data_IF_149180681028
#
_entry.id   IF_149180681028
#
_cell.length_a   1.000
_cell.length_b   1.000
_cell.length_c   1.000
_cell.angle_alpha   90.00
_cell.angle_beta   90.00
_cell.angle_gamma   90.00
#
_symmetry.space_group_name_H-M   'P 1'
#
loop_
_entity.id
_entity.type
_entity.pdbx_description
1 polymer ?
#
# COMPACT_ATOMS: atom_id res chain seq x y z
N UNK A 1 15.62 5.08 29.18
CA UNK A 1 16.01 5.63 28.72
C UNK A 1 14.69 5.52 27.12
N UNK A 2 14.50 6.29 26.80
CA UNK A 2 13.53 6.66 25.13
C UNK A 2 14.08 5.01 24.17
N UNK A 3 13.41 4.70 23.50
CA UNK A 3 13.80 3.82 22.30
C UNK A 3 14.77 4.73 21.72
N UNK A 4 15.82 4.83 20.57
CA UNK A 4 16.24 5.56 19.66
C UNK A 4 15.40 5.56 18.51
N UNK A 5 15.23 7.11 17.81
CA UNK A 5 14.42 7.25 16.66
C UNK A 5 14.25 6.41 15.44
N UNK A 6 13.71 6.64 14.69
CA UNK A 6 13.75 5.19 13.44
C UNK A 6 15.01 5.29 12.57
N UNK A 7 15.65 6.12 12.22
CA UNK A 7 16.75 6.87 11.21
C UNK A 7 18.43 5.95 12.04
N UNK A 8 18.05 5.77 13.66
CA UNK A 8 18.74 4.90 13.70
C UNK A 8 19.08 3.46 13.69
N UNK A 9 17.80 3.12 13.57
CA UNK A 9 17.74 1.75 13.39
C UNK A 9 18.28 1.47 11.34
N UNK A 10 18.07 2.52 10.52
CA UNK A 10 18.87 2.36 8.99
C UNK A 10 19.42 1.67 9.27
N UNK A 11 20.60 1.70 9.62
CA UNK A 11 22.53 1.09 9.81
C UNK A 11 22.27 -0.13 10.23
N UNK A 12 21.44 -0.64 11.45
CA UNK A 12 22.29 -1.71 11.84
C UNK A 12 21.12 -3.05 11.12
N UNK A 13 20.06 -2.47 10.54
CA UNK A 13 18.48 -3.34 9.32
C UNK A 13 19.68 -3.41 8.74
N UNK A 14 20.50 -2.50 7.70
CA UNK A 14 21.22 -2.72 6.33
C UNK A 14 22.04 -3.87 6.44
N UNK A 15 22.92 -3.81 7.26
CA UNK A 15 24.31 -4.47 7.79
C UNK A 15 23.27 -5.91 8.42
N UNK A 16 22.97 -5.54 9.13
CA UNK A 16 22.07 -7.55 9.14
C UNK A 16 22.09 -8.33 8.30
N UNK A 17 20.89 -7.37 7.47
CA UNK A 17 20.59 -8.09 5.84
C UNK A 17 21.72 -8.15 4.90
N UNK A 18 22.99 -7.45 5.22
CA UNK A 18 23.93 -8.04 3.90
C UNK A 18 24.61 -9.06 4.28
N UNK A 19 24.47 -9.48 5.65
CA UNK A 19 24.50 -10.98 6.13
C UNK A 19 24.12 -12.30 5.78
N UNK A 20 22.70 -11.99 5.21
CA UNK A 20 21.84 -12.93 4.86
C UNK A 20 21.14 -12.72 3.71
N UNK A 21 21.73 -13.14 2.27
CA UNK A 21 21.34 -13.24 1.16
C UNK A 21 20.19 -13.53 0.41
N UNK A 22 19.35 -14.88 1.40
CA UNK A 22 18.16 -15.67 1.19
C UNK A 22 17.35 -14.83 1.75
N UNK A 23 17.39 -13.62 2.26
CA UNK A 23 16.43 -13.05 2.99
C UNK A 23 16.10 -13.69 4.51
N UNK A 24 15.65 -13.24 5.45
CA UNK A 24 15.67 -13.35 6.93
C UNK A 24 13.79 -13.00 7.20
N UNK A 25 13.26 -13.79 8.18
CA UNK A 25 12.13 -12.82 8.70
C UNK A 25 12.67 -11.86 9.65
N UNK A 26 11.43 -10.61 9.28
CA UNK A 26 11.11 -9.41 9.76
C UNK A 26 11.47 -9.58 11.33
N UNK A 27 11.18 -10.72 11.72
CA UNK A 27 11.16 -10.72 13.30
C UNK A 27 12.31 -11.01 13.76
N UNK A 28 13.30 -11.45 13.03
CA UNK A 28 14.74 -11.52 13.63
C UNK A 28 15.72 -10.22 13.30
N UNK A 29 15.45 -9.63 11.69
CA UNK A 29 15.63 -8.20 11.28
C UNK A 29 15.54 -7.34 12.86
N UNK A 30 14.32 -7.13 13.25
CA UNK A 30 13.74 -6.66 14.59
C UNK A 30 14.77 -7.01 15.50
N UNK A 31 15.22 -8.23 15.75
CA UNK A 31 15.59 -8.42 17.59
C UNK A 31 17.37 -8.19 16.42
N UNK A 32 18.30 -8.22 15.87
CA UNK A 32 19.32 -8.17 15.69
C UNK A 32 19.64 -6.43 15.56
N UNK A 33 18.37 -5.40 14.85
CA UNK A 33 18.53 -4.36 14.97
C UNK A 33 18.26 -3.98 16.64
N UNK A 34 17.94 -4.42 17.63
CA UNK A 34 17.64 -4.15 19.10
C UNK A 34 18.68 -4.67 19.89
N UNK A 35 19.36 -5.42 19.44
CA UNK A 35 20.47 -6.19 19.80
C UNK A 35 22.14 -4.77 19.93
N UNK A 36 22.16 -4.48 18.26
CA UNK A 36 23.24 -3.72 17.74
C UNK A 36 22.60 -2.37 18.27
N UNK A 37 21.56 -2.11 18.43
CA UNK A 37 21.43 -0.92 18.97
C UNK A 37 21.86 -1.32 20.46
N UNK A 38 21.71 -1.73 21.50
CA UNK A 38 22.14 -2.08 22.70
C UNK A 38 20.88 -1.50 23.56
N UNK A 39 19.82 -2.61 23.46
CA UNK A 39 18.22 -1.89 24.00
C UNK A 39 18.08 -2.87 24.96
N UNK A 40 17.59 -1.76 26.52
CA UNK A 40 17.36 -2.91 27.74
C UNK A 40 15.60 -3.49 27.40
N UNK A 41 15.43 -3.98 28.92
CA UNK A 41 14.22 -5.13 28.66
C UNK A 41 13.27 -4.09 28.44
N UNK A 42 13.13 -2.72 28.97
CA UNK A 42 12.30 -1.74 29.44
C UNK A 42 11.88 -1.23 27.67
N UNK A 43 12.91 -1.14 26.87
CA UNK A 43 13.11 -0.57 25.30
C UNK A 43 12.61 -1.43 24.29
N UNK A 44 12.68 -2.66 25.11
CA UNK A 44 11.87 -3.79 24.29
C UNK A 44 10.78 -4.44 24.39
N UNK A 45 10.36 -3.82 25.47
CA UNK A 45 8.54 -3.89 26.22
C UNK A 45 8.00 -2.73 25.61
N UNK A 46 8.21 -1.58 25.79
CA UNK A 46 7.73 -0.08 25.59
C UNK A 46 6.54 -0.56 24.25
N UNK A 47 5.58 -0.37 24.08
CA UNK A 47 4.28 -0.15 23.19
C UNK A 47 3.83 0.81 23.06
N UNK A 48 3.81 1.43 21.28
CA UNK A 48 2.73 2.24 21.06
C UNK A 48 1.08 2.63 21.11
N UNK A 49 0.44 3.16 20.86
CA UNK A 49 -0.95 3.13 21.27
C UNK A 49 -1.58 2.26 20.71
N UNK A 50 -1.10 1.72 19.00
CA UNK A 50 -1.97 0.37 18.26
C UNK A 50 -1.63 -0.82 19.38
N UNK A 51 -0.69 -0.96 20.27
CA UNK A 51 -0.43 -2.33 20.88
C UNK A 51 0.99 -2.83 20.54
N UNK A 52 1.33 -2.39 19.22
CA UNK A 52 3.16 -2.48 18.83
C UNK A 52 4.15 -2.34 19.37
N UNK A 53 4.96 -2.97 19.60
CA UNK A 53 6.63 -2.99 20.16
C UNK A 53 6.84 -1.76 19.22
N UNK A 54 7.38 -0.54 20.43
CA UNK A 54 7.77 0.40 19.41
C UNK A 54 9.44 0.09 18.70
N UNK A 55 10.34 -0.56 19.17
CA UNK A 55 11.44 -0.94 18.29
C UNK A 55 10.83 -1.63 17.10
N UNK A 56 10.24 -2.68 17.17
CA UNK A 56 9.87 -3.20 15.79
C UNK A 56 9.32 -2.26 14.99
N UNK A 57 8.32 -1.28 15.15
CA UNK A 57 7.64 -0.53 14.43
C UNK A 57 8.99 0.62 13.98
N UNK A 58 9.80 0.80 14.74
CA UNK A 58 10.95 1.68 14.07
C UNK A 58 12.20 0.86 13.40
N UNK A 59 12.81 -0.59 13.49
CA UNK A 59 12.87 -1.21 12.52
C UNK A 59 12.18 -1.01 10.99
N UNK A 60 10.55 -1.30 11.26
CA UNK A 60 10.05 -1.56 10.35
C UNK A 60 9.82 -0.38 9.36
N UNK A 61 9.97 0.89 10.15
CA UNK A 61 10.08 2.26 9.30
C UNK A 61 11.73 2.22 8.49
N UNK A 62 12.89 1.79 9.31
CA UNK A 62 14.39 2.13 8.88
C UNK A 62 14.19 0.75 7.51
N UNK A 63 13.67 -0.31 8.06
CA UNK A 63 13.46 -0.91 6.19
C UNK A 63 12.51 -0.60 4.94
N UNK A 64 11.38 0.60 5.44
CA UNK A 64 10.72 0.72 4.26
C UNK A 64 11.45 1.71 3.83
N UNK A 65 11.98 2.66 4.65
CA UNK A 65 13.12 3.46 4.12
C UNK A 65 14.44 3.30 3.25
N UNK A 66 14.90 2.01 3.45
CA UNK A 66 16.06 0.60 2.94
C UNK A 66 15.64 0.72 1.28
N UNK A 67 13.72 0.26 1.61
CA UNK A 67 13.25 -0.04 0.41
C UNK A 67 12.70 0.94 -1.24
N UNK A 68 12.50 2.55 -0.26
CA UNK A 68 12.14 3.77 -1.00
C UNK A 68 13.94 4.09 -2.02
N UNK A 69 14.84 3.64 -0.79
CA UNK A 69 16.04 3.99 -1.64
C UNK A 69 16.53 2.87 -2.70
N UNK A 70 15.58 1.39 -3.05
CA UNK A 70 16.35 0.62 -3.81
C UNK A 70 17.02 -0.42 -3.18
N UNK A 71 17.35 -0.25 -2.21
CA UNK A 71 18.65 -1.06 -1.57
C UNK A 71 17.80 -2.35 -0.79
N UNK A 72 16.44 -2.39 -0.13
CA UNK A 72 16.02 -3.38 0.23
C UNK A 72 14.88 -3.75 -0.18
N UNK A 73 14.63 -4.71 -0.33
CA UNK A 73 13.37 -5.39 -0.81
C UNK A 73 12.37 -6.33 0.22
N UNK A 74 11.50 -6.82 0.09
CA UNK A 74 10.28 -8.18 0.71
C UNK A 74 10.47 -9.00 -0.29
N UNK A 75 11.20 -11.02 0.19
CA UNK A 75 10.51 -11.90 -0.48
C UNK A 75 9.65 -12.45 -0.81
N UNK A 76 8.57 -12.09 0.51
CA UNK A 76 7.46 -12.90 1.31
C UNK A 76 6.91 -11.82 2.20
N UNK A 77 6.03 -11.93 2.61
CA UNK A 77 5.36 -11.42 3.99
C UNK A 77 6.45 -11.47 5.20
N UNK A 78 6.37 -10.36 5.67
CA UNK A 78 7.87 -10.24 6.54
C UNK A 78 9.00 -11.37 6.46
N UNK A 79 9.30 -11.18 5.37
CA UNK A 79 10.94 -12.01 4.70
C UNK A 79 11.45 -10.75 4.22
N UNK A 80 12.53 -10.42 4.37
CA UNK A 80 13.39 -9.21 4.41
C UNK A 80 14.39 -9.75 3.84
N UNK A 81 15.32 -8.88 2.30
CA UNK A 81 16.40 -9.05 2.25
C UNK A 81 16.89 -7.88 0.98
N UNK A 82 18.47 -7.84 1.00
CA UNK A 82 18.40 -6.75 0.45
C UNK A 82 18.46 -7.25 -1.48
N UNK A 83 18.51 -5.87 -1.73
CA UNK A 83 18.53 -5.97 -3.41
C UNK A 83 19.63 -5.95 -4.05
N UNK A 84 20.57 -6.80 -4.98
CA UNK A 84 22.02 -6.41 -5.91
C UNK A 84 22.13 -5.00 -5.57
N UNK A 85 21.41 -4.16 -5.86
CA UNK A 85 22.10 -2.51 -5.43
C UNK A 85 22.70 -2.45 -3.95
N UNK A 86 21.98 -2.99 -3.46
CA UNK A 86 21.86 -2.69 -1.66
C UNK A 86 23.01 -3.53 -1.67
N UNK A 87 22.91 -4.71 -1.92
CA UNK A 87 24.39 -5.86 -1.54
C UNK A 87 25.69 -4.63 -2.18
N UNK A 88 25.63 -4.35 -3.31
CA UNK A 88 26.85 -3.33 -3.58
C UNK A 88 27.58 -2.60 -2.44
N UNK A 89 26.30 -1.08 -2.47
CA UNK A 89 26.19 -0.37 -1.85
C UNK A 89 26.93 -0.53 0.07
N UNK A 90 26.23 -2.13 0.21
CA UNK A 90 27.11 -2.38 1.66
C UNK A 90 28.76 -2.26 1.18
N UNK A 91 28.78 -3.66 0.16
CA UNK A 91 30.18 -3.98 0.24
C UNK A 91 31.25 -2.42 -0.27
N UNK A 92 30.63 -1.37 -0.97
CA UNK A 92 31.57 -0.34 -1.52
C UNK A 92 31.72 0.88 0.07
N UNK A 93 30.59 0.77 0.95
CA UNK A 93 30.59 1.15 2.86
C UNK A 93 30.78 0.70 3.53
N UNK A 94 32.26 -0.42 3.35
CA UNK A 94 32.24 -1.56 4.32
C UNK A 94 32.12 -1.11 6.07
N UNK A 95 32.40 0.58 6.44
CA UNK A 95 32.30 1.81 7.66
C UNK A 95 30.78 1.48 7.90
N UNK A 96 30.43 1.57 8.90
CA UNK A 96 29.21 2.01 9.78
C UNK A 96 28.37 3.77 8.88
N UNK A 97 27.47 4.01 8.33
CA UNK A 97 26.90 5.05 8.12
C UNK A 97 27.09 5.83 8.97
N UNK A 98 27.08 7.31 8.01
CA UNK A 98 27.42 8.41 8.43
C UNK A 98 26.31 9.57 9.17
N UNK A 99 26.36 10.13 9.64
CA UNK A 99 25.01 10.93 9.60
C UNK A 99 24.32 11.30 8.58
N UNK A 100 24.76 12.34 7.70
CA UNK A 100 25.04 12.90 6.51
C UNK A 100 23.96 11.45 5.52
N UNK A 101 24.86 10.18 5.32
CA UNK A 101 24.11 9.13 4.81
C UNK A 101 22.91 8.37 5.80
N UNK A 102 22.45 8.69 6.67
CA UNK A 102 21.42 8.17 7.42
C UNK A 102 20.35 8.87 6.88
N UNK A 103 20.26 10.53 7.19
CA UNK A 103 19.86 11.32 6.76
C UNK A 103 19.11 11.34 5.49
N UNK A 104 19.96 11.18 4.66
CA UNK A 104 19.85 10.70 3.14
C UNK A 104 18.91 9.63 2.85
N UNK A 105 19.24 8.46 3.85
CA UNK A 105 18.34 7.53 3.45
C UNK A 105 16.86 7.56 4.09
N UNK A 106 16.84 8.24 5.22
CA UNK A 106 15.66 8.54 5.49
C UNK A 106 14.48 8.98 5.13
N UNK A 107 15.61 10.01 4.76
CA UNK A 107 14.36 11.53 4.00
C UNK A 107 13.92 11.72 2.97
N UNK A 108 15.02 11.50 1.75
CA UNK A 108 15.50 12.07 0.62
C UNK A 108 14.12 11.10 -0.39
N UNK A 109 14.35 9.81 0.43
CA UNK A 109 13.95 8.41 -0.62
C UNK A 109 11.86 8.81 -0.31
N UNK A 110 11.69 9.42 0.68
CA UNK A 110 9.91 9.93 1.20
C UNK A 110 8.87 9.73 0.07
N UNK A 111 9.34 10.04 -0.78
CA UNK A 111 8.03 10.04 -2.47
C UNK A 111 8.55 9.55 -3.13
N UNK A 112 9.14 8.18 -2.82
CA UNK A 112 9.00 7.62 -3.83
C UNK A 112 8.60 6.39 -3.75
N UNK A 113 7.51 6.20 -5.16
CA UNK A 113 7.12 5.06 -4.77
C UNK A 113 7.54 3.65 -5.20
N UNK A 114 6.97 2.93 -4.26
CA UNK A 114 8.35 1.38 -4.10
C UNK A 114 7.90 0.72 -5.57
N UNK A 115 6.79 0.61 -6.59
CA UNK A 115 6.59 0.26 -7.28
C UNK A 115 6.01 1.11 -8.44
N UNK A 116 6.50 1.73 -9.92
CA UNK A 116 6.57 2.33 -10.83
C UNK A 116 6.23 1.19 -11.94
N UNK A 117 5.17 1.03 -12.50
CA UNK A 117 4.34 -0.29 -14.33
C UNK A 117 5.26 1.05 -14.81
N UNK A 118 6.71 0.79 -15.85
CA UNK A 118 6.97 2.28 -16.69
C UNK A 118 5.72 2.08 -17.65
N UNK A 119 4.86 1.44 -17.99
CA UNK A 119 4.14 1.94 -18.87
C UNK A 119 3.04 2.00 -18.49
N UNK A 120 2.52 2.17 -16.61
CA UNK A 120 1.44 2.51 -16.47
C UNK A 120 0.99 3.83 -16.41
N UNK A 121 0.09 4.33 -16.60
CA UNK A 121 -0.48 5.82 -16.28
C UNK A 121 -1.43 6.32 -15.16
N UNK A 122 -1.24 6.91 -14.24
CA UNK A 122 -1.62 7.56 -12.67
C UNK A 122 -3.13 7.92 -13.28
N UNK A 123 -4.10 6.82 -12.88
CA UNK A 123 -6.07 7.12 -12.93
C UNK A 123 -6.36 8.97 -12.45
N UNK A 124 -5.74 8.78 -11.31
CA UNK A 124 -5.49 9.93 -10.26
C UNK A 124 -3.89 10.75 -10.15
N UNK A 125 -3.72 11.86 -10.96
CA UNK A 125 -3.04 12.70 -10.95
C UNK A 125 -2.77 13.42 -9.22
N UNK A 126 -1.74 12.40 -8.47
CA UNK A 126 -1.57 13.46 -6.91
C UNK A 126 -0.39 14.80 -6.92
N UNK A 127 -1.05 15.49 -6.41
CA UNK A 127 0.00 16.88 -6.00
C UNK A 127 1.34 16.20 -5.16
N UNK A 128 2.74 16.42 -5.79
CA UNK A 128 4.25 16.60 -5.27
C UNK A 128 4.33 16.46 -3.84
N UNK A 129 4.68 15.87 -3.07
CA UNK A 129 4.95 15.98 -1.34
C UNK A 129 5.74 17.19 -1.06
N UNK A 130 5.54 18.03 -0.43
CA UNK A 130 7.03 19.22 0.04
C UNK A 130 7.87 18.40 0.44
N UNK A 131 9.29 19.25 0.25
CA UNK A 131 10.95 19.06 0.72
C UNK A 131 10.94 18.96 2.61
N UNK A 132 11.65 18.34 2.89
CA UNK A 132 12.13 18.59 4.09
C UNK A 132 12.22 20.26 4.92
N UNK A 133 12.62 21.40 3.87
CA UNK A 133 12.96 22.71 4.19
C UNK A 133 11.28 23.01 4.38
N UNK A 134 10.73 22.62 3.65
CA UNK A 134 9.09 22.94 3.81
C UNK A 134 8.10 22.47 5.02
N UNK A 135 7.95 21.29 4.57
CA UNK A 135 7.73 20.40 6.40
C UNK A 135 8.68 21.26 7.74
N UNK A 136 9.45 21.83 7.60
CA UNK A 136 10.29 22.11 9.14
C UNK A 136 9.68 23.42 9.12
N UNK A 137 8.82 24.30 8.64
CA UNK A 137 8.24 25.80 8.23
C UNK A 137 6.97 25.17 7.94
N UNK A 138 6.21 24.22 8.19
CA UNK A 138 4.79 23.94 8.15
C UNK A 138 4.41 23.89 9.94
N UNK A 139 3.39 24.49 10.11
CA UNK A 139 2.81 24.29 10.97
C UNK A 139 2.74 23.11 11.59
N UNK A 140 2.25 22.81 13.32
CA UNK A 140 2.02 21.59 13.80
C UNK A 140 0.98 21.08 13.14
N UNK A 141 0.13 21.30 12.28
CA UNK A 141 -0.90 20.61 11.82
C UNK A 141 -1.02 20.04 10.65
N UNK A 142 -0.18 21.09 9.86
CA UNK A 142 0.56 20.65 8.32
C UNK A 142 1.36 19.23 8.60
N UNK A 143 2.43 19.37 10.16
CA UNK A 143 3.35 18.04 9.94
C UNK A 143 2.45 16.95 10.47
N UNK A 144 1.33 17.12 10.80
CA UNK A 144 0.37 15.72 11.45
C UNK A 144 -0.22 15.51 10.13
N UNK A 145 -0.83 16.30 9.17
CA UNK A 145 -1.11 15.48 7.88
C UNK A 145 -0.44 14.61 7.29
N UNK A 146 0.66 15.29 6.83
CA UNK A 146 1.89 14.94 6.21
C UNK A 146 2.00 13.52 6.97
N UNK A 147 2.38 13.58 8.40
CA UNK A 147 2.84 12.23 8.93
C UNK A 147 1.47 11.43 8.68
N UNK A 148 0.26 11.77 8.52
CA UNK A 148 -0.51 11.06 8.55
C UNK A 148 -0.86 10.53 6.69
N UNK A 149 -0.55 10.88 6.08
CA UNK A 149 -0.32 10.56 4.86
C UNK A 149 0.75 9.85 4.75
N UNK A 150 1.82 9.53 4.92
CA UNK A 150 2.99 8.78 5.20
C UNK A 150 2.73 7.56 5.97
N UNK A 151 1.67 7.57 6.81
CA UNK A 151 1.31 6.32 7.36
C UNK A 151 0.74 6.08 6.55
N UNK A 152 -0.03 6.65 5.72
CA UNK A 152 -1.62 5.70 4.87
C UNK A 152 -0.66 5.50 3.70
N UNK A 153 0.25 5.83 2.71
CA UNK A 153 0.89 5.46 1.86
C UNK A 153 1.93 4.33 1.73
N UNK A 154 2.60 4.44 3.02
CA UNK A 154 3.26 3.10 3.67
C UNK A 154 2.18 1.92 3.80
N UNK A 155 1.44 1.86 4.59
CA UNK A 155 -0.05 0.95 4.62
C UNK A 155 -0.25 0.87 3.15
N UNK A 156 -0.71 1.50 2.34
CA UNK A 156 -0.92 1.35 0.90
C UNK A 156 -0.25 0.26 0.09
N UNK A 157 1.38 0.23 0.19
CA UNK A 157 2.48 -0.39 -0.64
C UNK A 157 2.21 -1.57 0.69
N UNK A 158 2.12 -1.85 1.69
CA UNK A 158 2.22 -2.58 2.21
C UNK A 158 0.66 -3.70 1.85
N UNK A 159 -0.35 -3.31 1.79
CA UNK A 159 -1.66 -3.82 1.03
C UNK A 159 -1.34 -4.62 -0.16
N UNK A 160 -0.80 -3.50 -0.77
CA UNK A 160 -0.76 -4.13 -2.68
C UNK A 160 0.19 -5.01 -2.64
N UNK A 161 1.43 -4.82 -1.32
CA UNK A 161 2.14 -6.11 -1.92
C UNK A 161 1.10 -7.87 -0.84
N UNK A 162 0.60 -7.22 0.07
CA UNK A 162 -0.46 -8.62 -0.01
C UNK A 162 -1.40 -8.82 -0.70
N UNK A 163 -2.17 -8.32 -1.59
CA UNK A 163 -3.03 -8.66 -2.37
C UNK A 163 -1.91 -8.92 -3.80
N UNK A 164 -0.94 -9.07 -3.94
CA UNK A 164 -0.30 -9.58 -5.02
C UNK A 164 0.07 -11.36 -4.66
N UNK A 165 0.00 -11.88 -3.27
CA UNK A 165 0.46 -12.76 -2.61
C UNK A 165 -0.71 -13.75 -2.33
N UNK A 166 -2.17 -12.89 -2.67
CA UNK A 166 -2.94 -14.01 -2.17
C UNK A 166 -3.40 -14.74 -3.38
N UNK A 167 -4.22 -15.62 -3.49
CA UNK A 167 -4.65 -16.68 -4.92
C UNK A 167 -5.45 -15.51 -5.54
N UNK A 168 -6.23 -15.91 -6.60
CA UNK A 168 -6.72 -14.68 -8.02
C UNK A 168 -8.24 -14.72 -6.82
N UNK A 169 -9.08 -16.11 -6.87
CA UNK A 169 -10.18 -16.20 -6.18
C UNK A 169 -10.59 -15.45 -4.74
N UNK A 170 -9.57 -15.69 -3.69
CA UNK A 170 -9.54 -14.61 -2.74
C UNK A 170 -9.63 -13.24 -3.13
N UNK A 171 -8.27 -12.61 -4.00
CA UNK A 171 -8.43 -11.49 -4.69
C UNK A 171 -9.61 -10.95 -5.21
N UNK A 172 -10.59 -11.34 -5.98
CA UNK A 172 -11.52 -11.57 -6.70
C UNK A 172 -12.97 -11.20 -5.27
N UNK A 173 -12.86 -11.61 -3.99
CA UNK A 173 -13.63 -12.01 -2.24
C UNK A 173 -13.41 -10.92 -1.94
N UNK A 174 -12.20 -10.53 -1.98
CA UNK A 174 -11.78 -8.66 -0.97
C UNK A 174 -12.15 -7.95 -2.00
N UNK A 175 -12.32 -7.60 -3.45
CA UNK A 175 -12.75 -7.18 -4.33
C UNK A 175 -14.11 -6.26 -4.21
N UNK A 176 -15.17 -7.71 -4.26
CA UNK A 176 -16.28 -7.78 -3.94
C UNK A 176 -16.46 -7.41 -2.31
N UNK A 177 -15.93 -7.53 -1.36
CA UNK A 177 -16.13 -7.36 -0.13
C UNK A 177 -15.67 -5.75 0.26
N UNK A 178 -14.96 -4.94 -0.94
CA UNK A 178 -14.66 -3.26 -0.94
C UNK A 178 -16.02 -2.95 -1.64
N UNK A 179 -16.23 -3.60 -2.83
CA UNK A 179 -17.11 -2.63 -3.60
C UNK A 179 -19.07 -2.93 -2.32
N UNK A 180 -19.05 -3.66 -1.44
CA UNK A 180 -20.32 -3.80 -0.46
C UNK A 180 -19.97 -2.84 0.65
N UNK A 181 -18.31 -2.73 1.13
CA UNK A 181 -18.66 -1.51 1.60
C UNK A 181 -18.57 -0.08 1.03
N UNK A 182 -18.42 0.43 0.29
CA UNK A 182 -18.95 1.34 -0.63
C UNK A 182 -20.13 1.79 -0.65
N UNK A 183 -20.82 0.48 -0.30
CA UNK A 183 -22.33 0.82 -0.42
C UNK A 183 -22.99 -0.26 -1.29
N UNK A 184 -22.48 -0.77 -2.56
CA UNK A 184 -22.34 -1.30 -3.83
C UNK A 184 -23.01 -2.72 -3.00
N UNK A 185 -24.54 -2.94 -3.89
CA UNK A 185 -25.13 -4.06 -3.16
C UNK A 185 -26.05 -3.56 -1.85
N UNK A 186 -27.67 -3.57 -1.51
CA UNK A 186 -28.21 -3.29 0.04
C UNK A 186 -27.75 -3.83 0.81
N UNK A 187 -27.76 -5.77 0.56
CA UNK A 187 -26.83 -6.88 1.42
C UNK A 187 -26.34 -8.11 0.58
N UNK A 188 -25.88 -8.35 1.92
CA UNK A 188 -24.38 -9.30 1.02
C UNK A 188 -24.69 -10.40 0.16
N UNK A 189 -26.10 -10.72 0.26
CA UNK A 189 -27.05 -11.38 -0.28
C UNK A 189 -26.62 -11.06 -2.38
N UNK A 190 -26.69 -9.42 -2.19
CA UNK A 190 -26.94 -8.95 -3.90
C UNK A 190 -25.84 -9.16 -4.33
N UNK A 191 -24.34 -9.64 -3.90
CA UNK A 191 -23.29 -9.96 -4.30
C UNK A 191 -23.32 -11.57 -5.02
N UNK A 192 -23.31 -11.52 -6.36
CA UNK A 192 -23.25 -12.63 -6.87
C UNK A 192 -21.89 -12.72 -7.68
N UNK A 193 -21.11 -13.90 -6.55
CA UNK A 193 -20.41 -14.54 -7.58
C UNK A 193 -20.20 -15.23 -8.32
N UNK A 194 -20.06 -14.69 -9.94
CA UNK A 194 -20.10 -15.37 -11.13
C UNK A 194 -18.78 -15.90 -11.38
N UNK A 195 -18.21 -17.49 -11.18
CA UNK A 195 -16.97 -17.66 -11.77
C UNK A 195 -17.25 -19.00 -12.60
N UNK A 196 -16.43 -19.40 -13.66
CA UNK A 196 -16.38 -20.68 -14.42
C UNK A 196 -15.80 -20.01 -16.01
N UNK A 197 -14.84 -21.42 -16.32
CA UNK A 197 -14.58 -21.01 -17.97
C UNK A 197 -15.51 -20.96 -18.77
N UNK A 198 -16.02 -19.81 -19.71
CA UNK A 198 -16.82 -19.01 -20.56
C UNK A 198 -17.63 -17.94 -20.19
N UNK A 199 -17.75 -17.37 -19.28
CA UNK A 199 -18.42 -16.20 -18.08
C UNK A 199 -17.78 -14.95 -19.29
N UNK A 200 -16.57 -15.07 -20.18
CA UNK A 200 -16.14 -13.86 -20.70
C UNK A 200 -15.03 -12.97 -19.61
N UNK A 201 -14.81 -13.53 -18.47
CA UNK A 201 -14.28 -12.89 -17.60
C UNK A 201 -14.86 -11.74 -16.64
N UNK A 202 -16.03 -12.21 -16.46
CA UNK A 202 -17.17 -11.45 -15.00
C UNK A 202 -16.65 -12.49 -13.82
N UNK A 203 -16.35 -11.65 -13.13
CA UNK A 203 -16.05 -12.54 -11.97
C UNK A 203 -16.80 -12.40 -11.01
N UNK A 204 -17.85 -11.37 -11.16
CA UNK A 204 -19.08 -10.80 -10.24
C UNK A 204 -20.06 -9.88 -10.65
N UNK A 205 -20.86 -9.95 -10.03
CA UNK A 205 -22.38 -9.09 -10.29
C UNK A 205 -22.89 -8.58 -9.02
N UNK A 206 -23.32 -7.69 -8.95
CA UNK A 206 -23.38 -6.71 -7.86
C UNK A 206 -25.13 -5.78 -8.24
N UNK A 207 -26.08 -6.45 -7.27
CA UNK A 207 -27.30 -5.52 -7.53
C UNK A 207 -26.93 -4.36 -7.11
N UNK A 208 -27.83 -3.28 -7.85
CA UNK A 208 -27.56 -1.82 -6.76
C UNK A 208 -29.14 -1.79 -6.30
N UNK A 209 -29.86 -2.46 -6.32
CA UNK A 209 -31.40 -2.33 -5.85
C UNK A 209 -31.68 -3.69 -5.69
N UNK A 210 -33.03 -3.89 -4.65
CA UNK A 210 -33.66 -4.99 -4.14
C UNK A 210 -34.45 -5.88 -5.30
N UNK A 211 -34.72 -5.27 -6.33
CA UNK A 211 -35.05 -5.91 -7.29
C UNK A 211 -34.45 -6.31 -8.54
N UNK A 212 -33.08 -6.00 -8.57
CA UNK A 212 -32.20 -6.35 -9.42
C UNK A 212 -32.00 -5.88 -10.74
N UNK A 213 -33.01 -5.18 -11.28
CA UNK A 213 -33.02 -4.11 -12.43
C UNK A 213 -31.37 -3.41 -12.57
N UNK A 214 -30.69 -2.81 -12.00
CA UNK A 214 -29.70 -2.60 -12.07
C UNK A 214 -28.69 -3.29 -11.53
N UNK A 215 -27.80 -3.77 -12.42
CA UNK A 215 -26.54 -4.38 -12.23
C UNK A 215 -25.31 -3.97 -12.45
N UNK A 216 -24.36 -3.72 -11.54
CA UNK A 216 -22.81 -3.61 -11.96
C UNK A 216 -22.16 -4.87 -11.75
N UNK A 217 -21.22 -5.12 -13.46
CA UNK A 217 -20.78 -6.40 -13.72
C UNK A 217 -19.13 -6.06 -12.99
N UNK A 218 -18.52 -7.03 -12.58
CA UNK A 218 -17.39 -7.10 -12.04
C UNK A 218 -16.22 -7.77 -13.06
N UNK A 219 -14.91 -7.01 -13.15
CA UNK A 219 -13.93 -8.63 -13.19
C UNK A 219 -12.70 -7.78 -12.29
N UNK A 220 -12.22 -8.64 -11.35
CA UNK A 220 -10.98 -8.22 -10.70
C UNK A 220 -9.99 -9.22 -10.93
N UNK A 221 -8.53 -8.56 -11.37
CA UNK A 221 -7.67 -9.36 -12.29
C UNK A 221 -6.23 -8.84 -11.32
N UNK A 222 -5.83 -10.49 -10.55
CA UNK A 222 -4.84 -10.40 -9.89
C UNK A 222 -3.44 -10.11 -10.53
N UNK A 223 -2.95 -8.97 -11.15
CA UNK A 223 -2.22 -8.84 -12.49
C UNK A 223 -0.65 -8.12 -11.89
N UNK A 224 0.47 -8.39 -12.17
CA UNK A 224 1.61 -8.03 -11.68
C UNK A 224 2.08 -6.58 -13.25
N UNK A 225 1.69 -6.98 -14.46
CA UNK A 225 2.16 -6.59 -15.47
C UNK A 225 1.14 -5.02 -15.68
N UNK A 226 1.11 -4.42 -16.23
CA UNK A 226 0.07 -3.16 -16.53
C UNK A 226 -0.82 -4.26 -17.43
N UNK A 227 -2.55 -3.33 -17.33
CA UNK A 227 -3.64 -4.07 -17.84
C UNK A 227 -3.44 -3.18 -19.40
N UNK A 228 -3.32 -3.87 -20.35
CA UNK A 228 -3.58 -3.47 -22.00
C UNK A 228 -4.91 -3.11 -22.51
N UNK A 229 -4.87 -2.27 -23.65
CA UNK A 229 -6.59 -2.31 -24.47
C UNK A 229 -7.08 -3.73 -24.60
N UNK A 230 -6.79 -4.67 -25.06
CA UNK A 230 -6.92 -6.32 -25.19
C UNK A 230 -7.96 -6.87 -24.06
N UNK A 231 -7.20 -6.42 -22.89
CA UNK A 231 -8.05 -7.31 -21.94
C UNK A 231 -9.46 -6.63 -21.50
N UNK A 232 -9.45 -4.90 -21.67
CA UNK A 232 -10.85 -3.83 -21.83
C UNK A 232 -11.51 -4.49 -22.81
N UNK A 233 -11.20 -4.58 -23.36
CA UNK A 233 -11.81 -4.99 -25.20
C UNK A 233 -12.45 -6.15 -24.57
N UNK A 234 -12.13 -7.13 -24.23
CA UNK A 234 -12.50 -8.47 -24.46
C UNK A 234 -13.46 -8.31 -23.16
N UNK A 235 -13.71 -7.28 -21.40
CA UNK A 235 -14.51 -7.17 -20.74
C UNK A 235 -15.37 -6.53 -21.24
N UNK A 236 -15.69 -5.82 -22.08
CA UNK A 236 -16.66 -4.46 -23.04
C UNK A 236 -17.06 -5.54 -23.31
N UNK A 237 -16.36 -6.64 -24.15
CA UNK A 237 -17.79 -7.74 -24.98
C UNK A 237 -18.30 -8.56 -24.36
N UNK A 238 -17.95 -9.07 -23.08
CA UNK A 238 -18.56 -9.70 -22.46
C UNK A 238 -19.73 -8.87 -21.56
N UNK A 239 -19.67 -7.56 -21.38
CA UNK A 239 -20.49 -6.90 -20.90
C UNK A 239 -21.70 -6.47 -21.94
N UNK A 240 -21.70 -6.09 -22.95
CA UNK A 240 -22.33 -6.47 -24.37
C UNK A 240 -23.12 -7.56 -24.53
N UNK A 241 -22.17 -8.65 -24.22
CA UNK A 241 -22.93 -10.15 -24.82
C UNK A 241 -24.44 -10.29 -23.09
N UNK A 242 -24.13 -9.59 -22.36
CA UNK A 242 -24.67 -9.72 -21.06
C UNK A 242 -25.77 -8.51 -21.06
N UNK A 243 -25.51 -7.81 -21.92
CA UNK A 243 -26.37 -6.44 -21.92
C UNK A 243 -26.43 -5.54 -20.85
N UNK A 244 -25.22 -5.41 -20.27
CA UNK A 244 -24.62 -4.78 -19.15
C UNK A 244 -24.74 -3.38 -19.56
N UNK A 245 -25.09 -2.29 -18.27
CA UNK A 245 -25.51 -1.04 -18.88
C UNK A 245 -23.87 -0.60 -18.03
N UNK A 246 -23.38 -1.23 -17.24
CA UNK A 246 -22.75 -0.55 -16.05
C UNK A 246 -21.23 -1.84 -16.14
N UNK A 247 -20.08 -1.50 -15.38
CA UNK A 247 -18.82 -2.67 -15.48
C UNK A 247 -17.60 -1.46 -14.68
N UNK A 248 -17.15 -2.65 -13.82
CA UNK A 248 -16.04 -2.00 -12.99
C UNK A 248 -14.92 -2.92 -13.28
N UNK A 249 -13.52 -2.67 -14.11
CA UNK A 249 -12.34 -3.19 -14.03
C UNK A 249 -11.65 -2.93 -13.09
N UNK A 250 -11.10 -3.93 -12.19
CA UNK A 250 -9.92 -3.84 -10.94
C UNK A 250 -9.47 -4.52 -10.95
N UNK A 251 -7.71 -4.27 -11.02
CA UNK A 251 -6.62 -4.91 -11.21
C UNK A 251 -5.80 -4.39 -9.73
N UNK A 252 -4.60 -5.06 -9.57
CA UNK A 252 -3.73 -4.76 -8.36
C UNK A 252 -2.67 -4.24 -9.15
N UNK A 253 -2.58 -3.97 -10.54
CA UNK A 253 -1.83 -3.24 -11.34
C UNK A 253 -1.98 -1.95 -11.74
N UNK A 254 -1.13 -1.32 -12.57
CA UNK A 254 -2.39 -0.23 -13.68
C UNK A 254 -2.45 -0.16 -14.69
N UNK A 255 -3.04 0.31 -15.59
CA UNK A 255 -3.76 0.77 -17.02
C UNK A 255 -2.73 1.09 -18.36
N UNK A 256 -2.38 0.99 -18.82
CA UNK A 256 -1.42 1.57 -20.09
C UNK A 256 -2.17 2.87 -20.63
N UNK A 257 -1.51 3.91 -21.22
CA UNK A 257 -2.64 4.97 -21.80
C UNK A 257 -3.42 4.45 -23.07
N UNK A 258 -3.03 3.42 -23.70
CA UNK A 258 -4.26 3.19 -24.45
C UNK A 258 -5.31 2.42 -24.21
N UNK A 259 -5.11 1.76 -22.78
CA UNK A 259 -6.77 0.93 -21.77
C UNK A 259 -7.00 2.07 -21.40
N UNK A 260 -6.64 3.58 -20.92
CA UNK A 260 -7.06 4.68 -20.43
C UNK A 260 -7.61 4.94 -21.23
N UNK A 261 -7.71 5.33 -22.86
CA UNK A 261 -8.17 6.07 -23.96
C UNK A 261 -9.55 5.28 -24.16
N UNK A 262 -9.03 3.68 -24.09
CA UNK A 262 -10.22 2.83 -24.37
C UNK A 262 -11.74 2.83 -23.63
N UNK A 263 -11.02 2.96 -22.31
CA UNK A 263 -12.12 2.87 -21.52
C UNK A 263 -12.81 4.21 -21.47
N UNK A 264 -11.83 5.57 -21.38
CA UNK A 264 -13.15 6.87 -21.88
C UNK A 264 -13.33 6.69 -23.02
N UNK A 265 -13.40 6.18 -23.85
CA UNK A 265 -14.23 6.18 -25.36
C UNK A 265 -15.49 4.84 -25.31
N UNK A 266 -15.43 4.43 -24.36
CA UNK A 266 -16.81 3.49 -23.88
C UNK A 266 -17.79 3.99 -22.93
N UNK A 267 -19.15 3.95 -22.84
CA UNK A 267 -19.97 4.62 -21.76
C UNK A 267 -19.59 3.00 -21.07
N UNK A 268 -20.01 3.32 -19.57
CA UNK A 268 -20.52 2.38 -18.90
C UNK A 268 -19.24 1.43 -18.03
N UNK A 269 -18.19 1.77 -18.23
CA UNK A 269 -16.76 0.92 -17.50
C UNK A 269 -16.16 2.29 -17.17
N UNK A 270 -15.57 1.94 -15.72
CA UNK A 270 -15.42 2.37 -14.66
C UNK A 270 -13.72 1.47 -14.54
N UNK A 271 -12.44 1.69 -14.07
CA UNK A 271 -11.26 1.25 -14.25
C UNK A 271 -10.72 1.63 -12.38
N UNK A 272 -10.30 1.04 -12.13
CA UNK A 272 -9.96 0.82 -10.69
C UNK A 272 -8.56 0.29 -10.47
N UNK A 273 -7.02 1.16 -10.69
CA UNK A 273 -5.94 0.59 -10.03
C UNK A 273 -5.78 0.22 -8.91
N UNK A 274 -4.16 -0.38 -8.49
CA UNK A 274 -3.52 -0.99 -7.67
C UNK A 274 -3.70 0.06 -6.54
N UNK A 275 -3.71 1.40 -6.79
CA UNK A 275 -3.39 1.89 -6.20
C UNK A 275 -4.39 2.74 -5.77
N UNK A 276 -5.74 2.75 -6.55
CA UNK A 276 -6.80 3.37 -6.33
C UNK A 276 -7.48 2.52 -5.10
N UNK A 277 -7.51 1.32 -5.22
CA UNK A 277 -7.69 0.03 -4.79
C UNK A 277 -7.24 0.08 -3.29
N UNK A 278 -6.54 0.26 -3.19
CA UNK A 278 -5.47 0.20 -1.59
C UNK A 278 -6.19 1.46 -0.66
N UNK A 279 -6.26 2.62 -1.36
CA UNK A 279 -7.17 3.32 -0.81
C UNK A 279 -8.08 3.64 -0.85
N UNK A 280 -9.11 2.69 -1.18
CA UNK A 280 -10.92 2.29 -1.07
C UNK A 280 -10.56 1.36 0.35
N UNK A 281 -9.93 0.48 -0.07
CA UNK A 281 -9.26 -0.61 0.99
C UNK A 281 -9.50 0.15 2.50
N UNK A 282 -9.02 1.47 2.73
CA UNK A 282 -8.07 2.06 3.78
C UNK A 282 -9.27 2.81 4.20
N UNK A 283 -9.67 3.36 3.56
CA UNK A 283 -11.33 4.54 3.37
C UNK A 283 -12.50 3.26 4.17
N UNK A 284 -12.46 2.49 3.55
CA UNK A 284 -14.04 1.87 3.96
C UNK A 284 -13.63 0.48 5.28
N UNK A 285 -12.42 0.78 5.82
CA UNK A 285 -11.77 -0.03 7.20
C UNK A 285 -11.54 -1.55 5.83
N UNK A 286 -11.40 -1.86 5.03
CA UNK A 286 -11.46 -3.16 4.34
C UNK A 286 -9.72 -4.17 4.41
N UNK A 287 -9.81 -4.97 5.65
CA UNK A 287 -8.11 -5.79 5.67
C UNK A 287 -7.20 -4.78 6.44
N UNK A 288 -7.81 -3.75 6.81
CA UNK A 288 -6.77 -2.66 7.58
C UNK A 288 -8.18 -1.98 9.08
N UNK A 289 -7.21 -1.42 10.04
CA UNK A 289 -7.92 -1.54 11.18
C UNK A 289 -7.10 0.06 11.53
N UNK A 290 -8.42 1.23 11.55
CA UNK A 290 -8.11 2.46 12.11
C UNK A 290 -7.48 2.64 13.54
N UNK A 291 -6.80 3.67 13.84
CA UNK A 291 -6.90 4.12 15.54
C UNK A 291 -7.08 6.04 15.89
N UNK A 292 -7.69 5.79 16.84
CA UNK A 292 -8.69 7.03 17.01
C UNK A 292 -7.13 7.78 17.67
N UNK A 293 -6.80 9.06 16.88
CA UNK A 293 -5.62 10.44 18.08
C UNK A 293 -6.43 11.30 18.53
N UNK A 294 -6.39 11.44 20.05
CA UNK A 294 -7.21 12.89 20.20
C UNK A 294 -6.16 14.27 20.19
N UNK A 295 -6.14 15.16 19.34
CA UNK A 295 -5.61 16.49 19.66
C UNK A 295 -6.31 17.33 20.40
N UNK A 296 -5.64 17.77 21.55
CA UNK A 296 -6.62 18.22 22.03
C UNK A 296 -6.90 20.10 21.45
N UNK A 297 -7.76 20.44 21.71
CA UNK A 297 -8.45 21.44 21.10
C UNK A 297 -9.39 22.62 22.55
N UNK A 298 -8.94 23.80 23.07
CA UNK A 298 -9.13 24.76 24.01
C UNK A 298 -10.37 25.23 23.22
N UNK A 299 -11.35 24.84 24.55
CA UNK A 299 -12.54 25.20 24.09
C UNK A 299 -12.82 26.60 24.92
N UNK A 300 -13.11 27.54 23.67
CA UNK A 300 -13.35 29.03 24.73
C UNK A 300 -14.90 29.60 25.29
N UNK A 301 -15.90 28.64 24.93
CA UNK A 301 -17.13 28.76 25.41
C UNK A 301 -17.13 28.21 26.92
N UNK A 302 -16.02 27.70 27.28
CA UNK A 302 -15.85 26.88 28.92
C UNK A 302 -15.37 27.90 29.59
N UNK A 303 -14.70 29.30 28.95
CA UNK A 303 -14.06 30.21 29.69
C UNK A 303 -14.82 31.35 29.75
N UNK A 304 -15.94 31.75 29.31
CA UNK A 304 -16.75 32.60 29.05
C UNK A 304 -18.20 32.56 30.03
#
# INVERSE_FOLDING_TARGET
MAVPTYDKFIEPVLRFLAGKPDGVPARDAHEAAADALNLDDNQRTEVIASGHLVYKNRASWAHDRLKRAGLSQSLSRGKWCLTPEGVNWVQAHSQPLTEEEVNHLAFDFMNIKLKQQPDAVDLDPRPSLPNQEELAKGSPDDRLDQALKELRDAVADELLENLLQVSPTRFEVIVLDVLHRLGYGGHRDDLQRVGGTGDGGIDGIISLDKLGLEKVYVQAKRWQNTVGRPELQAFYGALAGQKAKRGVFITTSGFTSQARDFAHSVEGMVLVDGERLVHLMIENEVGVSSRLVKVPKLNMDYFE
#
